data_IF_126976907368
#
_entry.id   IF_126976907368
#
_cell.length_a   1.000
_cell.length_b   1.000
_cell.length_c   1.000
_cell.angle_alpha   90.00
_cell.angle_beta   90.00
_cell.angle_gamma   90.00
#
_symmetry.space_group_name_H-M   'P 1'
#
loop_
_entity.id
_entity.type
_entity.pdbx_description
1 polymer ?
#
# COMPACT_ATOMS: atom_id res chain seq x y z
N UNK A 1 2.35 2.12 10.46
CA UNK A 1 1.34 3.35 11.52
C UNK A 1 0.22 3.42 11.81
N UNK A 2 -0.48 4.43 12.87
CA UNK A 2 -1.69 4.34 12.93
C UNK A 2 -2.63 3.39 13.63
N UNK A 3 -2.07 2.14 13.93
CA UNK A 3 -2.78 1.32 14.42
C UNK A 3 -2.91 1.45 15.93
N UNK A 4 -1.99 1.95 16.71
CA UNK A 4 -2.14 2.71 17.98
C UNK A 4 -2.35 4.21 18.16
N UNK A 5 -3.27 4.61 17.74
CA UNK A 5 -3.82 6.30 17.97
C UNK A 5 -3.03 6.69 19.01
N UNK A 6 -3.37 6.95 20.16
CA UNK A 6 -2.51 7.06 20.99
C UNK A 6 -0.79 7.37 20.91
N UNK A 7 -0.20 6.57 20.38
CA UNK A 7 0.87 6.42 20.19
C UNK A 7 1.74 7.34 19.23
N UNK A 8 0.59 6.94 17.68
CA UNK A 8 0.79 8.05 16.64
C UNK A 8 0.37 9.20 17.15
N UNK A 9 -0.27 9.93 17.71
CA UNK A 9 -0.12 10.92 18.46
C UNK A 9 0.88 11.43 19.09
N UNK A 10 1.02 10.50 20.20
CA UNK A 10 2.54 11.15 21.20
C UNK A 10 3.93 11.30 20.05
N UNK A 11 3.91 10.48 18.98
CA UNK A 11 4.81 10.66 18.53
C UNK A 11 5.00 12.01 17.38
N UNK A 12 3.36 11.97 16.92
CA UNK A 12 3.67 13.64 16.10
C UNK A 12 3.65 14.97 17.00
N UNK A 13 3.49 14.35 18.13
CA UNK A 13 3.56 15.61 19.54
C UNK A 13 5.31 16.57 19.67
N UNK A 14 5.70 14.71 19.81
CA UNK A 14 7.39 14.36 20.06
C UNK A 14 7.99 15.38 18.79
N UNK A 15 7.61 14.56 17.19
CA UNK A 15 7.94 15.58 15.63
C UNK A 15 7.88 17.07 16.06
N UNK A 16 6.48 17.62 16.39
CA UNK A 16 6.68 18.77 16.14
C UNK A 16 7.23 19.56 17.36
N UNK A 17 7.33 19.11 18.29
CA UNK A 17 8.48 19.94 19.46
C UNK A 17 9.29 19.86 19.13
N UNK A 18 10.09 18.99 18.11
CA UNK A 18 11.47 19.52 17.22
C UNK A 18 11.49 20.23 16.18
N UNK A 19 10.59 20.73 15.63
CA UNK A 19 10.20 21.23 14.59
C UNK A 19 10.81 20.74 13.09
N UNK A 20 10.15 19.16 13.35
CA UNK A 20 10.70 18.00 12.12
C UNK A 20 9.40 18.15 11.20
N UNK A 21 9.71 18.28 9.94
CA UNK A 21 9.25 17.71 9.04
C UNK A 21 8.55 16.18 9.04
N UNK A 22 7.80 15.10 8.92
CA UNK A 22 8.14 13.58 8.78
C UNK A 22 7.13 13.51 7.74
N UNK A 23 6.99 11.79 7.52
CA UNK A 23 6.25 11.19 7.12
C UNK A 23 6.02 9.78 7.33
N UNK A 24 4.85 9.05 7.40
CA UNK A 24 4.63 7.88 7.70
C UNK A 24 4.46 6.60 6.54
N UNK A 25 5.21 5.61 6.79
CA UNK A 25 4.93 4.21 5.42
C UNK A 25 4.15 3.54 6.30
N UNK A 26 3.63 2.76 5.08
CA UNK A 26 2.55 1.41 6.13
C UNK A 26 1.31 2.20 6.61
N UNK A 27 0.63 3.30 6.05
CA UNK A 27 -0.79 3.60 6.95
C UNK A 27 -1.78 2.18 6.07
N UNK A 28 -2.61 2.52 7.23
CA UNK A 28 -4.27 1.44 6.69
C UNK A 28 -4.81 2.42 6.10
N UNK A 29 -5.68 2.37 5.11
CA UNK A 29 -6.61 2.88 5.13
C UNK A 29 -7.89 3.85 5.95
N UNK A 30 -7.54 2.56 6.96
CA UNK A 30 -9.07 2.44 8.14
C UNK A 30 -8.46 3.24 9.06
N UNK A 31 -7.31 3.04 9.05
CA UNK A 31 -6.77 3.64 10.39
C UNK A 31 -6.56 4.97 10.62
N UNK A 32 -7.18 5.76 10.06
CA UNK A 32 -6.56 7.31 9.75
C UNK A 32 -8.30 8.50 9.63
N UNK A 33 -8.67 9.29 10.33
CA UNK A 33 -9.94 9.62 9.83
C UNK A 33 -9.10 11.11 9.27
N UNK A 34 -10.15 11.97 8.62
CA UNK A 34 -10.09 13.29 8.32
C UNK A 34 -9.38 14.21 9.45
N UNK A 35 -10.05 14.15 10.45
CA UNK A 35 -9.48 14.64 11.84
C UNK A 35 -8.00 14.25 12.29
N UNK A 36 -7.82 13.04 12.03
CA UNK A 36 -6.15 12.17 12.40
C UNK A 36 -5.24 12.74 11.14
N UNK A 37 -5.87 12.76 9.98
CA UNK A 37 -4.91 13.61 9.14
C UNK A 37 -4.75 15.23 9.41
N UNK A 38 -6.12 15.95 10.12
CA UNK A 38 -5.96 17.26 10.30
C UNK A 38 -4.61 17.43 11.12
N UNK A 39 -4.57 16.52 12.33
CA UNK A 39 -3.54 16.39 13.36
C UNK A 39 -2.30 16.49 13.34
N UNK A 40 -2.33 15.20 12.17
CA UNK A 40 -0.72 15.09 11.61
C UNK A 40 -0.44 16.40 11.17
N UNK A 41 -1.33 16.60 10.12
CA UNK A 41 -0.59 18.10 9.07
C UNK A 41 -0.34 19.18 10.07
N UNK A 42 -0.89 19.20 11.16
CA UNK A 42 -0.71 20.50 11.79
C UNK A 42 0.90 20.31 12.79
N UNK A 43 1.21 19.19 12.71
CA UNK A 43 2.36 18.76 13.65
C UNK A 43 3.47 18.13 12.72
N UNK A 44 3.43 18.64 11.30
CA UNK A 44 4.57 18.41 10.19
C UNK A 44 4.34 17.25 9.58
N UNK A 45 3.54 16.69 9.38
CA UNK A 45 3.03 15.52 8.58
C UNK A 45 3.38 16.27 7.46
N UNK A 46 4.34 15.61 6.56
CA UNK A 46 4.57 15.66 5.05
C UNK A 46 3.41 14.78 4.21
N UNK A 47 3.86 13.25 4.43
CA UNK A 47 3.60 12.57 3.77
C UNK A 47 2.54 11.35 4.47
N UNK A 48 1.81 10.72 3.93
CA UNK A 48 0.98 9.43 4.74
C UNK A 48 1.26 8.15 3.42
N UNK A 49 2.04 7.24 3.54
CA UNK A 49 2.00 6.69 2.17
C UNK A 49 1.27 4.97 2.82
N UNK A 50 0.26 5.03 1.79
CA UNK A 50 -1.11 4.19 2.34
C UNK A 50 -0.51 2.94 1.63
N UNK A 51 -0.80 1.50 2.00
CA UNK A 51 -1.20 0.45 1.45
C UNK A 51 -2.00 0.24 0.74
N UNK A 52 -2.29 0.29 -0.45
CA UNK A 52 -3.45 0.07 -0.91
C UNK A 52 -3.78 -1.53 -1.58
N UNK A 53 -2.41 -1.78 -2.53
CA UNK A 53 -2.04 -3.01 -3.02
C UNK A 53 -2.79 -3.17 -4.35
N UNK A 54 -4.27 -3.00 -4.05
CA UNK A 54 -5.13 -3.12 -5.50
C UNK A 54 -6.44 -2.30 -5.44
N UNK A 55 -6.73 -1.74 -6.71
CA UNK A 55 -8.09 -1.51 -6.99
C UNK A 55 -9.48 -2.60 -7.39
N UNK A 56 -8.92 -3.72 -7.03
CA UNK A 56 -10.15 -4.89 -7.36
C UNK A 56 -10.49 -5.61 -5.96
N UNK A 57 -11.91 -4.98 -5.46
CA UNK A 57 -12.00 -5.91 -4.47
C UNK A 57 -12.26 -7.55 -4.09
N UNK A 58 -12.31 -7.74 -5.52
CA UNK A 58 -11.97 -9.71 -5.50
C UNK A 58 -10.36 -9.44 -4.68
N UNK A 59 -9.59 -8.52 -5.25
CA UNK A 59 -7.88 -9.04 -5.20
C UNK A 59 -7.59 -8.77 -2.90
N UNK A 60 -8.33 -7.61 -2.92
CA UNK A 60 -8.22 -7.47 -1.60
C UNK A 60 -8.81 -8.37 -0.79
N UNK A 61 -9.79 -8.58 -1.08
CA UNK A 61 -10.54 -9.93 -0.13
C UNK A 61 -9.61 -11.00 0.03
N UNK A 62 -9.24 -11.31 -1.27
CA UNK A 62 -8.13 -12.55 -1.59
C UNK A 62 -6.89 -12.19 -0.62
N UNK A 63 -6.10 -11.33 -0.39
CA UNK A 63 -4.97 -10.58 0.36
C UNK A 63 -5.34 -10.76 1.71
N UNK A 64 -6.66 -11.02 2.41
CA UNK A 64 -7.31 -10.15 3.63
C UNK A 64 -7.57 -9.21 4.08
N UNK A 65 -7.38 -7.76 3.25
CA UNK A 65 -7.53 -6.58 3.25
C UNK A 65 -9.17 -6.00 4.21
N UNK A 66 -8.51 -6.22 5.37
CA UNK A 66 -9.85 -5.42 6.11
C UNK A 66 -10.57 -4.50 5.60
N UNK A 67 -10.56 -4.11 4.49
CA UNK A 67 -11.09 -2.89 3.98
C UNK A 67 -11.49 -2.44 2.45
N UNK A 68 -12.40 -1.91 1.83
CA UNK A 68 -12.72 -1.55 0.58
C UNK A 68 -12.53 -0.79 -0.26
N UNK A 69 -12.64 -0.80 -1.34
CA UNK A 69 -11.79 0.88 -1.82
C UNK A 69 -12.11 2.22 -1.87
N UNK A 70 -13.32 1.95 -1.25
CA UNK A 70 -14.20 3.23 -1.22
C UNK A 70 -13.52 3.94 0.60
N UNK A 71 -12.72 3.24 1.35
CA UNK A 71 -12.08 3.44 2.59
C UNK A 71 -10.66 4.02 2.03
N UNK A 72 -10.02 3.30 0.76
CA UNK A 72 -8.99 4.24 0.32
C UNK A 72 -9.55 5.31 -0.13
N UNK A 73 -10.66 5.70 -0.64
CA UNK A 73 -11.00 6.86 -1.95
C UNK A 73 -11.26 8.09 -0.35
N UNK A 74 -11.66 7.85 0.77
CA UNK A 74 -12.12 8.67 2.01
C UNK A 74 -10.63 9.28 2.53
N UNK A 75 -9.59 8.08 2.84
CA UNK A 75 -8.62 8.54 3.25
C UNK A 75 -7.57 9.42 2.44
N UNK A 76 -7.71 8.79 1.25
CA UNK A 76 -6.73 9.98 0.10
C UNK A 76 -7.75 11.43 -0.17
N UNK A 77 -8.86 11.70 0.18
CA UNK A 77 -9.85 12.21 0.22
C UNK A 77 -9.20 13.62 1.48
N UNK A 78 -9.41 12.54 2.42
CA UNK A 78 -8.50 13.97 3.50
C UNK A 78 -7.62 14.23 3.47
N UNK A 79 -6.27 13.59 3.09
CA UNK A 79 -5.38 14.07 2.73
C UNK A 79 -5.18 15.25 1.86
N UNK A 80 -5.86 14.78 0.77
CA UNK A 80 -6.12 16.42 -0.25
C UNK A 80 -6.85 17.67 0.33
N UNK A 81 -7.65 17.06 1.31
CA UNK A 81 -8.23 18.19 1.92
C UNK A 81 -7.47 18.81 2.76
N UNK A 82 -5.90 18.26 3.48
CA UNK A 82 -5.44 18.35 4.36
C UNK A 82 -3.94 19.39 3.64
N UNK A 83 -3.55 18.76 2.77
CA UNK A 83 -2.64 19.12 1.70
C UNK A 83 -1.76 18.23 1.99
N UNK A 84 -1.81 17.11 2.97
CA UNK A 84 -0.80 16.01 3.31
C UNK A 84 -0.54 15.22 1.79
N UNK A 85 0.80 15.29 1.32
CA UNK A 85 1.02 13.96 0.31
C UNK A 85 0.72 12.84 0.41
N UNK A 86 -0.16 11.87 -0.74
CA UNK A 86 -0.92 10.83 -0.11
C UNK A 86 0.03 9.61 -0.94
N UNK A 87 1.31 9.33 -1.06
CA UNK A 87 1.52 7.77 -2.53
C UNK A 87 0.92 6.64 -1.72
N UNK A 88 0.99 5.89 -2.50
CA UNK A 88 -0.20 4.59 -2.57
C UNK A 88 0.98 3.82 -3.15
N UNK A 89 0.65 2.49 -2.17
CA UNK A 89 1.64 1.19 -2.77
C UNK A 89 0.83 0.50 -4.03
N UNK A 90 0.93 0.17 -4.78
CA UNK A 90 0.14 -1.22 -5.98
C UNK A 90 1.27 -2.23 -5.95
N UNK A 91 0.09 -3.58 -6.25
CA UNK A 91 1.22 -4.65 -5.87
C UNK A 91 0.26 -5.47 -6.84
N UNK A 92 1.38 -5.79 -8.14
CA UNK A 92 0.88 -7.25 -8.94
C UNK A 92 1.22 -8.13 -8.93
N UNK A 93 0.58 -9.51 -9.27
CA UNK A 93 0.92 -11.07 -9.49
C UNK A 93 0.72 -11.63 -8.01
N UNK A 94 -0.75 -11.07 -7.81
CA UNK A 94 -1.45 -12.05 -7.00
C UNK A 94 -2.02 -13.31 -7.39
N UNK A 95 -2.04 -14.23 -6.69
CA UNK A 95 -2.63 -15.28 -7.47
C UNK A 95 -4.20 -14.81 -7.36
N UNK A 96 -4.78 -15.62 -8.46
CA UNK A 96 -6.47 -14.81 -9.27
C UNK A 96 -6.50 -13.51 -9.55
N UNK A 97 -5.66 -12.69 -9.77
CA UNK A 97 -5.24 -11.62 -10.75
C UNK A 97 -5.51 -11.98 -12.65
N UNK A 98 -6.71 -11.34 -12.96
CA UNK A 98 -6.80 -11.27 -13.91
C UNK A 98 -7.27 -9.66 -15.05
N UNK A 99 -7.45 -10.11 -16.31
CA UNK A 99 -7.25 -8.93 -16.97
C UNK A 99 -8.67 -7.80 -16.50
N UNK A 100 -9.46 -8.48 -15.84
CA UNK A 100 -10.87 -7.66 -15.02
C UNK A 100 -10.71 -7.12 -14.01
N UNK A 101 -9.64 -7.58 -12.78
CA UNK A 101 -9.01 -7.47 -12.22
C UNK A 101 -8.06 -6.25 -12.44
N UNK A 102 -7.17 -6.37 -12.77
CA UNK A 102 -6.05 -5.13 -13.91
C UNK A 102 -6.78 -4.02 -14.41
N UNK A 103 -7.99 -4.30 -15.15
CA UNK A 103 -8.89 -3.13 -15.39
C UNK A 103 -8.96 -2.15 -14.41
N UNK A 104 -10.35 -3.07 -13.10
CA UNK A 104 -10.47 -2.06 -12.09
C UNK A 104 -9.26 -1.50 -10.76
N UNK A 105 -8.28 -1.80 -11.08
CA UNK A 105 -7.07 -1.50 -10.78
C UNK A 105 -6.96 -0.37 -11.32
N UNK A 106 -6.61 -0.25 -12.57
CA UNK A 106 -6.46 1.11 -13.39
C UNK A 106 -7.80 2.12 -13.43
N UNK A 107 -8.84 1.37 -13.67
CA UNK A 107 -10.30 2.61 -13.48
C UNK A 107 -10.24 3.42 -11.75
N UNK A 108 -9.63 2.36 -10.68
CA UNK A 108 -9.49 3.36 -9.36
C UNK A 108 -8.49 4.33 -9.66
N UNK A 109 -7.23 4.02 -10.41
CA UNK A 109 -5.91 4.88 -10.06
C UNK A 109 -6.59 6.03 -10.93
N UNK A 110 -7.28 5.96 -12.43
CA UNK A 110 -7.99 6.97 -12.94
C UNK A 110 -9.01 7.79 -12.16
N UNK A 111 -9.72 7.00 -11.41
CA UNK A 111 -10.67 8.58 -10.84
C UNK A 111 -9.60 8.88 -9.38
N UNK A 112 -8.47 8.67 -8.73
CA UNK A 112 -7.52 9.16 -7.78
C UNK A 112 -6.77 10.03 -8.80
N UNK A 113 -6.28 9.94 -9.78
CA UNK A 113 -5.79 11.15 -10.62
C UNK A 113 -6.92 12.14 -11.16
N UNK A 114 -8.16 11.95 -11.52
CA UNK A 114 -8.83 12.60 -11.56
C UNK A 114 -9.49 13.91 -10.47
N UNK A 115 -9.50 13.15 -9.17
CA UNK A 115 -9.54 13.59 -7.73
C UNK A 115 -8.30 14.78 -7.68
N UNK A 116 -7.14 14.26 -7.97
CA UNK A 116 -5.92 15.31 -7.83
C UNK A 116 -5.73 16.08 -8.65
N UNK A 117 -6.30 16.20 -9.79
CA UNK A 117 -6.21 17.11 -10.58
C UNK A 117 -4.92 17.02 -11.52
N UNK A 118 -4.66 15.75 -11.77
CA UNK A 118 -2.86 15.03 -12.01
C UNK A 118 -3.59 14.20 -13.13
N UNK A 119 -2.20 14.41 -14.15
CA UNK A 119 -2.43 12.92 -15.03
C UNK A 119 -1.87 12.03 -14.32
N UNK A 120 -2.52 10.88 -15.22
CA UNK A 120 -2.31 9.40 -14.09
C UNK A 120 -0.70 9.21 -14.27
N UNK A 121 0.40 9.44 -15.16
CA UNK A 121 1.89 9.52 -15.06
C UNK A 121 2.55 10.17 -13.69
N UNK A 122 1.18 10.95 -12.97
CA UNK A 122 1.83 11.94 -12.32
C UNK A 122 0.96 11.34 -10.49
N UNK A 123 0.82 10.32 -10.42
CA UNK A 123 -0.37 9.72 -9.62
C UNK A 123 1.23 9.18 -8.84
N UNK A 124 1.21 9.61 -7.41
CA UNK A 124 2.28 8.88 -6.30
C UNK A 124 2.13 7.43 -6.70
N UNK A 125 2.24 6.96 -7.57
CA UNK A 125 2.13 5.58 -6.91
C UNK A 125 3.31 4.62 -6.69
N UNK A 126 3.85 3.72 -6.24
CA UNK A 126 4.87 2.71 -6.37
C UNK A 126 4.13 1.51 -6.70
N UNK A 127 4.29 0.90 -7.61
CA UNK A 127 3.90 -0.23 -8.30
C UNK A 127 4.75 -1.72 -7.85
N UNK A 128 4.85 -2.41 -6.82
CA UNK A 128 5.64 -3.26 -6.54
C UNK A 128 4.87 -5.12 -6.93
N UNK A 129 6.02 -6.00 -7.05
CA UNK A 129 5.76 -6.99 -7.52
C UNK A 129 5.26 -8.01 -6.26
N UNK A 130 4.29 -8.83 -6.30
CA UNK A 130 3.60 -9.98 -5.15
C UNK A 130 5.21 -11.09 -5.34
N UNK A 131 5.68 -10.56 -4.05
CA UNK A 131 6.46 -11.55 -3.68
C UNK A 131 6.48 -12.52 -2.54
N UNK A 132 6.49 -14.26 -3.19
CA UNK A 132 6.73 -15.06 -2.45
C UNK A 132 7.67 -14.85 -1.41
N UNK A 133 7.23 -14.43 0.01
CA UNK A 133 9.02 -14.88 1.02
C UNK A 133 8.23 -15.98 2.15
N UNK A 134 9.49 -16.80 2.33
CA UNK A 134 9.61 -18.06 2.98
C UNK A 134 8.62 -17.52 4.51
N UNK A 135 7.44 -18.60 5.12
CA UNK A 135 7.19 -18.60 6.22
C UNK A 135 5.67 -17.73 5.40
N UNK A 136 5.14 -17.57 4.05
CA UNK A 136 3.77 -16.71 4.08
C UNK A 136 2.98 -17.76 3.00
N UNK A 137 1.74 -17.70 3.10
CA UNK A 137 1.07 -17.87 2.05
C UNK A 137 1.28 -18.16 0.86
N UNK A 138 1.66 -16.97 0.07
CA UNK A 138 2.65 -17.04 -1.08
C UNK A 138 3.46 -17.63 -1.14
N UNK A 139 4.15 -17.78 -0.66
CA UNK A 139 5.25 -18.66 -0.76
C UNK A 139 4.93 -19.92 -0.92
N UNK A 140 3.76 -20.68 0.02
CA UNK A 140 3.43 -22.40 0.07
C UNK A 140 2.52 -22.30 -0.91
N UNK A 141 1.92 -21.15 -1.45
CA UNK A 141 1.12 -21.38 -2.88
C UNK A 141 2.07 -21.74 -3.64
N UNK A 142 3.34 -20.90 -4.16
CA UNK A 142 4.12 -20.81 -5.00
C UNK A 142 5.25 -22.20 -5.01
N UNK A 143 5.13 -22.93 -3.92
CA UNK A 143 5.43 -24.53 -3.74
C UNK A 143 4.76 -25.38 -4.18
N UNK A 144 3.05 -25.06 -3.95
CA UNK A 144 2.03 -25.85 -5.02
C UNK A 144 1.63 -25.93 -6.38
N UNK A 145 2.15 -24.62 -6.82
CA UNK A 145 2.19 -24.84 -7.93
C UNK A 145 3.90 -24.40 -9.10
N UNK A 146 4.61 -25.59 -8.47
CA UNK A 146 5.23 -25.65 -8.83
C UNK A 146 6.48 -24.29 -9.18
N UNK A 147 6.22 -22.98 -8.71
CA UNK A 147 7.28 -21.59 -8.85
C UNK A 147 8.38 -21.85 -8.43
N UNK A 148 8.64 -22.56 -6.87
CA UNK A 148 9.57 -22.53 -6.23
C UNK A 148 9.69 -24.26 -6.12
N UNK A 149 10.72 -23.97 -6.05
CA UNK A 149 11.20 -25.63 -5.92
C UNK A 149 11.20 -25.74 -4.30
N UNK A 150 11.08 -27.02 -3.87
CA UNK A 150 11.47 -27.70 -2.41
C UNK A 150 12.71 -28.13 -2.06
N UNK A 151 13.76 -27.95 -2.87
CA UNK A 151 15.33 -28.40 -2.11
C UNK A 151 16.08 -27.00 -1.93
N UNK A 152 16.86 -27.25 -0.79
CA UNK A 152 17.82 -25.93 -0.23
C UNK A 152 18.44 -25.37 -1.50
N UNK A 153 18.53 -25.72 -2.50
CA UNK A 153 19.07 -25.35 -3.66
C UNK A 153 18.27 -24.56 -4.58
N UNK A 154 16.86 -24.62 -4.68
CA UNK A 154 16.03 -24.08 -5.44
C UNK A 154 15.61 -22.85 -5.02
N UNK A 155 15.34 -22.80 -3.14
CA UNK A 155 14.91 -21.91 -2.41
C UNK A 155 16.23 -20.87 -2.58
N UNK A 156 17.13 -21.24 -3.12
CA UNK A 156 18.47 -20.15 -2.33
C UNK A 156 18.53 -19.44 -4.12
N UNK A 157 18.37 -20.41 -5.16
CA UNK A 157 18.39 -20.10 -5.81
C UNK A 157 17.34 -18.64 -6.48
N UNK A 158 15.97 -18.95 -5.77
CA UNK A 158 14.82 -18.23 -5.91
C UNK A 158 15.05 -16.81 -5.46
N UNK A 159 15.69 -17.11 -3.83
CA UNK A 159 15.92 -16.12 -2.82
C UNK A 159 16.65 -14.74 -3.68
N UNK A 160 17.89 -15.54 -4.27
CA UNK A 160 18.61 -14.71 -4.79
C UNK A 160 18.08 -14.12 -6.37
N UNK A 161 16.86 -14.38 -6.77
CA UNK A 161 16.42 -13.46 -8.04
C UNK A 161 15.81 -12.89 -7.74
N UNK A 162 15.09 -12.88 -6.46
CA UNK A 162 14.12 -12.10 -5.58
C UNK A 162 13.83 -10.74 -5.84
N UNK A 163 16.01 -10.07 -5.82
CA UNK A 163 15.85 -8.52 -5.65
C UNK A 163 16.19 -7.92 -7.30
N UNK A 164 15.99 -8.64 -8.29
CA UNK A 164 16.25 -8.56 -9.55
C UNK A 164 15.19 -8.38 -10.55
N UNK A 165 14.25 -8.89 -9.93
CA UNK A 165 12.81 -9.30 -11.13
C UNK A 165 11.98 -9.50 -10.05
N UNK A 166 10.26 -9.01 -10.28
CA UNK A 166 9.47 -9.48 -10.34
C UNK A 166 9.45 -11.12 -10.40
N UNK A 167 8.64 -12.13 -9.40
CA UNK A 167 8.79 -12.98 -9.53
C UNK A 167 7.82 -13.85 -10.41
N UNK A 168 7.13 -13.44 -11.01
CA UNK A 168 5.89 -13.64 -11.96
C UNK A 168 6.12 -13.76 -13.45
#
# INVERSE_FOLDING_TARGET
FGSNKKHAYQIADILHKHDLLWLAGGVRCTSTTNADVKYYRDRGCSALKYGVESGSQKILDLMEKVFKVDDVDNALTACIEHGVFSPIAIMLGMPGEDESTAKATGKFLGTIASKLGVHLKHIPYDIMWALPLPGTPLWEYGEQVGVIGKKDKDVADYLTRVSDAGCF
#
